data_IF_941052346453
#
_entry.id   IF_941052346453
#
_cell.length_a   1.000
_cell.length_b   1.000
_cell.length_c   1.000
_cell.angle_alpha   90.00
_cell.angle_beta   90.00
_cell.angle_gamma   90.00
#
_symmetry.space_group_name_H-M   'P 1'
#
loop_
_entity.id
_entity.type
_entity.pdbx_description
1 polymer ?
#
# COMPACT_ATOMS: atom_id res chain seq x y z
N UNK A 1 10.42 -10.66 7.70
CA UNK A 1 10.03 -9.06 6.32
C UNK A 1 8.70 -8.74 5.94
N UNK A 2 8.52 -7.44 6.42
CA UNK A 2 6.99 -7.35 5.58
C UNK A 2 7.10 -6.17 4.32
N UNK A 3 6.34 -6.81 3.50
CA UNK A 3 6.19 -6.14 2.09
C UNK A 3 4.71 -5.16 1.66
N UNK A 4 5.30 -3.88 1.29
CA UNK A 4 4.11 -3.30 1.20
C UNK A 4 3.70 -3.85 -0.49
N UNK A 5 2.95 -3.56 -1.31
CA UNK A 5 2.13 -3.90 -2.56
C UNK A 5 2.69 -2.85 -3.79
N UNK A 6 2.04 -1.77 -3.25
CA UNK A 6 1.96 -0.48 -4.11
C UNK A 6 4.03 -0.08 -4.18
N UNK A 7 4.36 0.76 -5.43
CA UNK A 7 6.02 1.17 -5.14
C UNK A 7 7.25 0.34 -4.62
N UNK A 8 6.42 -1.23 -4.11
CA UNK A 8 7.82 -1.90 -4.05
C UNK A 8 7.50 -3.49 -4.63
N UNK A 9 6.29 -4.37 -4.40
CA UNK A 9 6.06 -5.36 -5.56
C UNK A 9 5.61 -4.78 -6.88
N UNK A 10 4.76 -3.73 -7.18
CA UNK A 10 4.70 -2.90 -8.39
C UNK A 10 4.80 -1.60 -8.43
N UNK A 11 5.24 -1.04 -9.53
CA UNK A 11 5.33 0.25 -9.79
C UNK A 11 4.65 1.32 -9.31
N UNK A 12 5.00 2.27 -8.99
CA UNK A 12 3.87 3.22 -8.02
C UNK A 12 3.02 3.85 -9.02
N UNK A 13 2.07 3.71 -7.92
CA UNK A 13 0.86 4.04 -8.87
C UNK A 13 0.56 6.03 -9.21
N UNK A 14 1.62 6.49 -8.48
CA UNK A 14 2.14 8.05 -8.10
C UNK A 14 2.33 8.98 -10.06
N UNK A 15 2.47 7.86 -10.78
CA UNK A 15 2.32 7.88 -12.41
C UNK A 15 0.96 8.17 -12.90
N UNK A 16 0.38 7.81 -12.57
CA UNK A 16 -1.21 7.67 -12.96
C UNK A 16 -1.83 8.70 -12.62
N UNK A 17 -1.74 8.80 -11.46
CA UNK A 17 -1.93 10.38 -10.57
C UNK A 17 -1.77 11.19 -11.07
N UNK A 18 -0.45 11.61 -11.61
CA UNK A 18 0.30 12.41 -12.51
C UNK A 18 -0.47 12.79 -13.61
N UNK A 19 -0.60 11.88 -14.45
CA UNK A 19 -1.56 11.69 -15.51
C UNK A 19 -2.37 12.40 -15.89
N UNK A 20 -3.60 11.55 -14.43
CA UNK A 20 -4.98 12.17 -14.64
C UNK A 20 -5.02 13.65 -13.88
N UNK A 21 -3.96 14.29 -12.88
CA UNK A 21 -4.09 15.75 -12.36
C UNK A 21 -3.62 16.78 -14.00
N UNK A 22 -2.56 15.82 -14.84
CA UNK A 22 -2.71 17.13 -16.28
C UNK A 22 -3.87 17.41 -16.88
N UNK A 23 -4.05 16.32 -17.07
CA UNK A 23 -5.63 16.03 -17.86
C UNK A 23 -6.95 16.99 -17.09
N UNK A 24 -6.72 17.34 -15.48
CA UNK A 24 -7.66 18.08 -14.71
C UNK A 24 -7.08 19.62 -14.75
N UNK A 25 -5.64 19.61 -15.47
CA UNK A 25 -5.34 20.87 -15.03
C UNK A 25 -4.96 21.53 -13.59
N UNK A 26 -5.06 20.55 -12.86
CA UNK A 26 -3.94 20.62 -11.54
C UNK A 26 -2.85 19.94 -10.89
N UNK A 27 -2.17 20.31 -9.49
CA UNK A 27 -0.71 19.95 -9.51
C UNK A 27 -1.55 18.42 -8.73
N UNK A 28 -0.32 17.10 -8.79
CA UNK A 28 -0.21 15.66 -8.71
C UNK A 28 -0.62 15.87 -7.22
N UNK A 29 -0.12 16.56 -6.82
CA UNK A 29 -0.45 16.96 -5.08
C UNK A 29 -1.62 17.14 -4.56
N UNK A 30 -2.30 17.88 -5.33
CA UNK A 30 -3.40 18.82 -5.14
C UNK A 30 -4.48 17.42 -5.31
N UNK A 31 -4.62 16.65 -6.29
CA UNK A 31 -4.91 15.27 -6.95
C UNK A 31 -5.03 14.23 -5.87
N UNK A 32 -3.91 13.94 -5.26
CA UNK A 32 -3.41 13.00 -4.31
C UNK A 32 -4.06 13.64 -3.34
N UNK A 33 -4.33 14.26 -2.56
CA UNK A 33 -5.04 14.74 -1.18
C UNK A 33 -6.52 14.94 -1.61
N UNK A 34 -6.99 15.00 -2.33
CA UNK A 34 -8.16 15.24 -2.88
C UNK A 34 -8.92 13.53 -2.98
N UNK A 35 -7.89 12.44 -3.80
CA UNK A 35 -8.74 10.98 -3.73
C UNK A 35 -8.32 10.33 -2.39
N UNK A 36 -7.19 10.67 -2.37
CA UNK A 36 -6.34 9.53 -0.73
C UNK A 36 -6.73 10.14 0.45
N UNK A 37 -6.49 11.41 0.68
CA UNK A 37 -7.03 12.27 1.70
C UNK A 37 -5.50 12.37 2.32
N UNK A 38 -5.47 12.38 3.73
CA UNK A 38 -3.94 12.53 4.85
C UNK A 38 -3.63 11.52 4.29
N UNK A 39 -2.36 11.36 4.06
CA UNK A 39 -1.27 10.30 4.38
C UNK A 39 -0.73 10.02 5.82
N UNK A 40 -0.70 10.52 6.40
CA UNK A 40 -0.05 10.51 8.13
C UNK A 40 -1.36 9.92 9.20
N UNK A 41 -2.44 10.23 8.75
CA UNK A 41 -3.48 9.81 9.62
C UNK A 41 -4.26 8.76 8.97
N UNK A 42 -5.22 8.08 9.41
CA UNK A 42 -6.22 7.36 8.83
C UNK A 42 -7.77 8.09 10.04
N UNK A 43 -8.50 8.31 8.98
CA UNK A 43 -9.88 9.08 9.71
C UNK A 43 -11.13 8.30 8.70
N UNK A 44 -11.89 9.56 8.71
CA UNK A 44 -13.36 9.38 7.65
C UNK A 44 -13.23 9.84 6.53
N UNK A 45 -12.14 9.74 5.83
CA UNK A 45 -11.80 10.32 4.37
C UNK A 45 -12.41 9.30 3.41
N UNK A 46 -13.18 9.43 2.32
CA UNK A 46 -14.07 8.38 1.80
C UNK A 46 -13.25 7.22 1.15
N UNK A 47 -11.50 7.70 1.01
CA UNK A 47 -10.31 6.86 0.85
C UNK A 47 -10.37 5.67 1.47
N UNK A 48 -9.92 6.37 2.60
CA UNK A 48 -9.42 5.78 3.78
C UNK A 48 -10.49 4.45 4.33
N UNK A 49 -11.84 4.73 3.91
CA UNK A 49 -12.92 4.00 4.48
C UNK A 49 -13.09 2.99 3.33
N UNK A 50 -12.71 3.16 2.34
CA UNK A 50 -12.46 1.87 0.77
C UNK A 50 -11.51 1.16 1.07
N UNK A 51 -10.34 1.85 1.97
CA UNK A 51 -9.49 0.74 2.10
C UNK A 51 -9.97 0.08 3.21
N UNK A 52 -10.41 -0.13 4.05
CA UNK A 52 -10.96 -0.65 5.20
C UNK A 52 -12.24 -1.14 4.83
N UNK A 53 -12.68 -1.42 3.41
CA UNK A 53 -13.91 -2.03 3.20
C UNK A 53 -15.35 -1.54 3.92
N UNK A 54 -15.19 -0.52 4.19
CA UNK A 54 -16.54 -0.18 4.69
C UNK A 54 -17.32 0.28 3.73
N UNK A 55 -16.90 0.97 2.65
CA UNK A 55 -17.69 1.12 1.30
C UNK A 55 -16.82 0.76 0.17
N UNK A 56 -17.87 0.43 -0.96
CA UNK A 56 -17.28 0.00 -2.13
C UNK A 56 -17.00 1.21 -2.87
N UNK A 57 -16.63 0.70 -4.44
CA UNK A 57 -16.01 1.81 -4.95
C UNK A 57 -17.17 2.81 -5.76
N UNK A 58 -18.32 2.33 -5.84
CA UNK A 58 -19.53 3.39 -6.10
C UNK A 58 -19.99 4.18 -5.32
N UNK A 59 -19.51 3.94 -3.85
CA UNK A 59 -20.06 4.59 -2.98
C UNK A 59 -18.79 6.03 -2.85
N UNK A 60 -17.53 5.04 -3.09
CA UNK A 60 -16.04 6.33 -2.98
C UNK A 60 -16.39 7.28 -4.20
N UNK A 61 -17.11 6.80 -5.13
CA UNK A 61 -17.41 7.89 -6.10
C UNK A 61 -18.47 9.24 -6.45
N UNK A 62 -19.35 8.89 -5.04
CA UNK A 62 -20.45 9.65 -4.77
C UNK A 62 -19.34 10.57 -3.94
N UNK A 63 -19.06 9.80 -3.21
CA UNK A 63 -18.76 10.53 -2.07
C UNK A 63 -17.24 11.75 -2.33
N UNK A 64 -16.91 11.35 -3.56
CA UNK A 64 -15.42 11.88 -3.68
C UNK A 64 -15.65 13.80 -4.29
N UNK A 65 -16.83 13.45 -5.06
CA UNK A 65 -17.22 14.68 -6.37
C UNK A 65 -17.42 15.62 -5.54
N UNK A 66 -18.14 15.50 -4.16
CA UNK A 66 -18.17 17.22 -3.39
C UNK A 66 -16.76 17.62 -2.98
N UNK A 67 -15.84 16.34 -2.66
CA UNK A 67 -14.40 16.70 -2.33
C UNK A 67 -13.78 17.77 -3.03
N UNK A 68 -13.73 17.26 -4.17
CA UNK A 68 -13.13 17.44 -5.54
C UNK A 68 -13.59 18.92 -6.01
N UNK A 69 -14.84 19.24 -5.79
CA UNK A 69 -15.83 20.10 -5.93
C UNK A 69 -15.23 21.04 -5.53
N UNK A 70 -14.97 21.32 -3.84
CA UNK A 70 -14.63 22.14 -2.73
C UNK A 70 -13.16 22.43 -2.92
N UNK A 71 -12.54 21.55 -3.95
CA UNK A 71 -10.83 21.72 -3.85
C UNK A 71 -11.05 22.62 -5.86
N UNK A 72 -12.10 22.77 -6.17
CA UNK A 72 -11.87 23.61 -7.49
C UNK A 72 -11.59 22.66 -8.77
N UNK A 73 -11.76 21.20 -8.50
CA UNK A 73 -11.43 20.26 -9.47
C UNK A 73 -12.46 19.41 -9.97
N UNK A 74 -12.43 19.47 -11.35
CA UNK A 74 -13.65 18.78 -11.91
C UNK A 74 -13.63 17.12 -12.07
N UNK A 75 -13.35 16.73 -11.10
CA UNK A 75 -13.04 15.27 -11.14
C UNK A 75 -14.35 14.42 -10.94
N UNK A 76 -13.76 13.21 -11.94
CA UNK A 76 -15.21 12.47 -11.81
C UNK A 76 -14.61 11.17 -11.48
N UNK A 77 -15.94 10.52 -10.86
CA UNK A 77 -15.78 9.17 -10.17
C UNK A 77 -15.11 7.94 -11.02
N UNK A 78 -14.98 8.15 -12.10
CA UNK A 78 -14.72 6.86 -13.55
C UNK A 78 -12.88 7.54 -13.07
N UNK A 79 -12.54 8.26 -13.36
CA UNK A 79 -11.12 8.76 -13.00
C UNK A 79 -10.09 7.58 -11.84
N UNK A 80 -11.30 7.05 -10.94
CA UNK A 80 -10.21 6.63 -9.70
C UNK A 80 -10.26 4.79 -10.62
N UNK A 81 -10.93 4.58 -11.39
CA UNK A 81 -10.70 3.05 -11.89
C UNK A 81 -9.88 3.00 -13.25
N UNK A 82 -9.47 4.58 -13.37
CA UNK A 82 -8.06 4.34 -14.62
C UNK A 82 -7.00 3.74 -14.17
N UNK A 83 -6.86 4.27 -12.41
CA UNK A 83 -5.29 4.09 -11.98
C UNK A 83 -5.59 2.70 -11.80
N UNK A 84 -6.42 1.95 -11.72
CA UNK A 84 -6.67 0.28 -11.47
C UNK A 84 -6.85 -0.41 -12.74
N UNK A 85 -6.70 0.55 -13.94
CA UNK A 85 -6.88 0.04 -14.89
C UNK A 85 -5.83 -1.65 -15.16
N UNK A 86 -6.02 -2.48 -16.15
CA UNK A 86 -5.04 -3.28 -16.73
C UNK A 86 -4.23 -3.38 -17.62
N UNK A 87 -2.29 -3.55 -16.46
CA UNK A 87 -1.27 -2.64 -17.37
C UNK A 87 -0.93 -1.04 -16.84
N UNK A 88 -1.85 -0.63 -15.92
CA UNK A 88 -1.54 0.72 -15.36
C UNK A 88 0.10 0.58 -14.25
N UNK A 89 0.29 -0.79 -13.91
CA UNK A 89 1.60 -1.53 -13.09
C UNK A 89 1.89 -2.34 -13.77
N UNK A 90 3.41 -2.33 -13.19
CA UNK A 90 4.64 -3.47 -13.76
C UNK A 90 4.83 -4.44 -12.69
N UNK A 91 5.02 -5.59 -12.02
CA UNK A 91 5.22 -6.58 -11.19
C UNK A 91 6.84 -6.13 -11.24
N UNK A 92 7.56 -5.89 -9.81
CA UNK A 92 8.92 -6.31 -9.78
C UNK A 92 9.05 -7.40 -9.59
N UNK A 93 9.39 -8.16 -10.44
CA UNK A 93 9.49 -9.71 -10.04
C UNK A 93 10.72 -9.96 -9.24
N UNK A 94 11.82 -8.95 -9.78
CA UNK A 94 13.22 -9.42 -8.58
C UNK A 94 12.83 -9.21 -7.29
N UNK A 95 11.38 -8.82 -6.41
CA UNK A 95 11.55 -8.22 -5.39
C UNK A 95 10.94 -9.77 -5.15
N UNK A 96 9.56 -10.50 -5.62
CA UNK A 96 9.24 -11.41 -5.80
C UNK A 96 10.45 -13.00 -5.43
N UNK A 97 11.06 -12.74 -6.54
CA UNK A 97 12.63 -13.46 -6.46
C UNK A 97 13.35 -13.28 -4.40
N UNK A 98 13.30 -12.24 -4.73
CA UNK A 98 13.73 -12.05 -3.33
C UNK A 98 13.17 -12.43 -2.39
N UNK A 99 11.73 -12.91 -2.07
CA UNK A 99 10.62 -12.77 -0.57
C UNK A 99 10.90 -14.60 -1.20
N UNK A 100 11.16 -15.36 -2.36
CA UNK A 100 11.41 -16.29 -2.09
C UNK A 100 12.51 -16.88 -1.74
N UNK A 101 13.76 -16.33 -1.76
CA UNK A 101 15.06 -16.54 -1.55
C UNK A 101 15.30 -16.08 0.11
N UNK A 102 14.51 -15.25 0.81
CA UNK A 102 13.86 -14.81 2.03
C UNK A 102 13.41 -16.48 2.85
N UNK A 103 12.64 -16.39 1.96
CA UNK A 103 12.07 -17.94 3.01
C UNK A 103 12.59 -18.85 3.14
N UNK A 104 13.50 -19.66 1.70
CA UNK A 104 14.43 -20.34 1.34
C UNK A 104 15.30 -20.30 2.45
N UNK A 105 15.93 -19.10 3.05
CA UNK A 105 16.88 -18.76 4.11
C UNK A 105 16.07 -18.97 6.23
N UNK A 106 14.88 -18.89 5.72
CA UNK A 106 14.16 -19.26 6.94
C UNK A 106 13.66 -18.40 7.36
N UNK A 107 13.54 -16.99 6.84
CA UNK A 107 12.80 -15.91 7.37
C UNK A 107 11.63 -16.01 7.02
N UNK A 108 10.47 -15.36 7.91
CA UNK A 108 9.43 -15.24 7.55
C UNK A 108 8.77 -14.02 6.71
N UNK A 109 7.91 -13.70 6.19
CA UNK A 109 7.49 -13.28 5.03
C UNK A 109 5.98 -12.47 5.07
N UNK A 110 5.56 -11.41 5.09
CA UNK A 110 4.42 -10.84 4.70
C UNK A 110 4.41 -9.82 3.74
N UNK A 111 2.84 -9.62 3.42
CA UNK A 111 2.21 -8.74 2.48
C UNK A 111 1.20 -8.21 3.25
N UNK A 112 1.95 -6.73 3.35
CA UNK A 112 0.95 -6.12 4.26
C UNK A 112 0.49 -4.59 3.06
N UNK A 113 -0.89 -4.73 2.74
CA UNK A 113 -1.25 -3.46 1.56
C UNK A 113 -2.41 -2.71 1.93
N UNK A 114 -2.32 -1.78 1.69
CA UNK A 114 -3.91 -0.98 1.91
C UNK A 114 -4.06 -1.27 0.34
N UNK A 115 -5.22 -1.90 0.40
CA UNK A 115 -6.10 -2.44 -0.81
C UNK A 115 -7.64 -2.54 -1.10
N UNK A 116 -8.79 -2.15 -2.22
CA UNK A 116 -9.70 -2.55 -2.09
C UNK A 116 -10.30 -3.90 -2.60
N UNK A 117 -11.75 -3.79 -2.15
CA UNK A 117 -11.86 -5.36 -2.34
C UNK A 117 -11.76 -5.63 -3.69
N UNK A 118 -12.54 -4.78 -4.52
CA UNK A 118 -12.22 -4.86 -5.70
C UNK A 118 -11.04 -5.31 -6.68
N UNK A 119 -10.09 -5.03 -6.08
CA UNK A 119 -8.85 -5.61 -6.69
C UNK A 119 -8.08 -6.73 -6.64
N UNK A 120 -9.01 -6.89 -5.45
CA UNK A 120 -8.49 -8.55 -4.36
C UNK A 120 -8.03 -9.79 -5.60
N UNK A 121 -8.90 -9.89 -6.47
CA UNK A 121 -8.54 -10.90 -7.15
C UNK A 121 -7.43 -10.65 -8.63
N UNK A 122 -6.92 -9.51 -8.97
CA UNK A 122 -5.98 -8.99 -9.66
C UNK A 122 -4.50 -9.12 -8.80
N UNK A 123 -4.73 -8.38 -7.45
CA UNK A 123 -3.91 -8.64 -6.04
C UNK A 123 -3.49 -9.98 -6.23
N UNK A 124 -4.02 -11.14 -5.85
CA UNK A 124 -4.15 -12.86 -6.00
C UNK A 124 -3.19 -13.07 -6.76
N UNK A 125 -3.84 -12.71 -8.19
CA UNK A 125 -3.07 -13.17 -9.31
C UNK A 125 -2.03 -12.74 -10.03
N UNK A 126 -1.52 -11.86 -9.42
CA UNK A 126 -0.12 -10.77 -9.80
C UNK A 126 1.16 -11.53 -8.29
N UNK A 127 0.32 -11.30 -7.18
CA UNK A 127 1.46 -12.20 -6.12
C UNK A 127 0.40 -13.05 -5.22
N UNK A 128 0.58 -14.01 -5.32
CA UNK A 128 0.10 -15.20 -5.13
C UNK A 128 0.14 -15.38 -3.44
N UNK A 129 -0.89 -15.26 -2.61
CA UNK A 129 -0.74 -15.69 -1.02
C UNK A 129 0.62 -16.98 -0.84
N UNK A 130 0.35 -17.81 -1.71
CA UNK A 130 1.21 -18.75 -0.95
C UNK A 130 2.57 -18.46 -1.15
N UNK A 131 3.00 -16.99 -1.47
CA UNK A 131 4.63 -16.66 -1.48
C UNK A 131 4.91 -15.99 -0.43
N UNK A 132 3.93 -15.83 0.66
CA UNK A 132 4.13 -15.34 2.15
C UNK A 132 3.75 -16.25 2.38
N UNK A 133 4.03 -15.73 3.93
CA UNK A 133 3.32 -16.76 5.54
C UNK A 133 1.92 -15.92 6.12
N UNK A 134 2.20 -14.63 6.24
CA UNK A 134 0.77 -13.92 6.27
C UNK A 134 0.61 -12.39 4.80
N UNK A 135 -0.44 -12.82 4.47
CA UNK A 135 -1.07 -11.68 3.24
C UNK A 135 -1.96 -10.79 4.12
N UNK A 136 -1.89 -9.84 4.24
CA UNK A 136 -2.75 -8.74 4.77
C UNK A 136 -3.00 -7.52 3.96
N UNK A 137 -4.47 -7.57 3.55
CA UNK A 137 -5.14 -6.93 2.65
C UNK A 137 -6.13 -6.47 3.59
N UNK A 138 -5.71 -4.91 3.76
CA UNK A 138 -6.77 -3.59 4.31
C UNK A 138 -8.05 -3.91 4.62
N UNK A 139 -8.62 -4.10 3.45
CA UNK A 139 -10.18 -3.85 3.07
C UNK A 139 -10.84 -5.38 3.71
N UNK A 140 -10.06 -6.41 4.08
CA UNK A 140 -10.56 -7.49 4.20
C UNK A 140 -10.50 -8.18 6.18
N UNK A 141 -9.24 -7.07 6.58
CA UNK A 141 -9.29 -7.05 7.78
C UNK A 141 -10.39 -6.26 8.18
N UNK A 142 -10.50 -4.84 7.77
CA UNK A 142 -11.34 -3.95 7.96
C UNK A 142 -10.26 -3.01 8.98
N UNK A 143 -9.16 -3.00 8.83
CA UNK A 143 -7.87 -2.23 9.36
C UNK A 143 -7.33 -1.76 8.04
N UNK A 144 -6.46 -0.36 8.62
CA UNK A 144 -5.30 -0.18 7.29
C UNK A 144 -3.79 0.51 7.71
N UNK A 145 -3.15 1.02 6.87
CA UNK A 145 -1.78 1.63 6.93
C UNK A 145 -2.15 3.77 7.45
N UNK A 146 -1.90 3.83 8.46
CA UNK A 146 -0.75 3.83 9.09
C UNK A 146 -1.38 3.23 10.77
N UNK A 147 -2.62 2.93 10.70
CA UNK A 147 -3.24 2.51 11.87
C UNK A 147 -2.32 1.42 13.02
N UNK A 148 -2.27 1.62 14.00
CA UNK A 148 -1.56 0.12 14.67
C UNK A 148 -1.94 -0.86 14.81
N UNK A 149 -2.98 -0.79 14.71
CA UNK A 149 -4.17 -2.50 15.10
C UNK A 149 -3.63 -3.75 13.30
N UNK A 150 -3.20 -2.85 12.52
CA UNK A 150 -2.83 -3.68 10.87
C UNK A 150 -1.58 -4.01 11.17
N UNK A 151 -0.43 -3.23 11.61
CA UNK A 151 0.61 -3.80 12.58
C UNK A 151 0.90 -4.88 13.73
N UNK A 152 -0.16 -4.75 14.04
CA UNK A 152 0.34 -5.80 15.31
C UNK A 152 -0.85 -6.99 14.65
N UNK A 153 -1.57 -6.86 13.99
CA UNK A 153 -2.25 -8.23 13.50
C UNK A 153 -1.23 -9.00 12.82
N UNK A 154 -0.16 -8.13 11.51
CA UNK A 154 0.52 -8.81 10.68
C UNK A 154 1.56 -9.65 11.83
N UNK A 155 2.06 -8.83 12.98
CA UNK A 155 2.99 -9.77 14.00
C UNK A 155 2.18 -11.00 14.29
N UNK A 156 0.60 -10.87 14.75
CA UNK A 156 0.41 -11.63 14.83
C UNK A 156 0.19 -13.01 14.16
N UNK A 157 -0.17 -12.54 12.73
CA UNK A 157 0.20 -13.59 11.65
C UNK A 157 1.42 -14.39 11.45
N UNK A 158 2.42 -13.26 11.55
CA UNK A 158 3.94 -13.81 11.13
C UNK A 158 4.24 -15.03 12.78
N UNK A 159 3.35 -14.84 14.00
CA UNK A 159 3.80 -14.96 15.01
C UNK A 159 4.78 -15.08 15.67
N UNK A 160 5.01 -12.90 15.45
CA UNK A 160 6.29 -12.48 16.08
C UNK A 160 5.98 -11.72 17.39
N UNK A 161 6.76 -11.70 18.83
CA UNK A 161 5.89 -11.05 20.26
C UNK A 161 7.40 -10.09 19.79
N UNK A 162 8.28 -9.88 19.18
CA UNK A 162 8.82 -8.52 19.78
C UNK A 162 8.96 -7.54 18.02
N UNK A 163 8.58 -6.68 17.76
CA UNK A 163 8.08 -6.22 16.58
C UNK A 163 9.49 -5.50 16.29
N UNK A 164 10.65 -5.39 16.72
CA UNK A 164 12.31 -5.10 16.26
C UNK A 164 12.92 -6.08 15.52
N UNK A 165 12.26 -7.20 15.98
CA UNK A 165 12.35 -8.56 14.82
C UNK A 165 11.22 -8.56 13.27
N UNK A 166 10.82 -7.65 13.27
CA UNK A 166 10.15 -7.25 11.68
C UNK A 166 10.92 -5.92 11.00
N UNK A 167 11.16 -5.85 9.66
CA UNK A 167 11.64 -5.12 8.99
C UNK A 167 10.29 -4.87 7.95
N UNK A 168 10.19 -3.68 8.27
CA UNK A 168 8.40 -3.56 7.30
C UNK A 168 9.34 -2.27 5.97
N UNK A 169 9.16 -2.67 4.51
CA UNK A 169 9.20 -1.97 3.68
C UNK A 169 7.98 -1.29 2.85
N UNK A 170 8.18 0.10 2.65
CA UNK A 170 6.94 0.91 2.52
C UNK A 170 7.53 1.94 1.51
N UNK A 171 6.94 2.76 0.53
CA UNK A 171 7.12 4.54 -0.09
C UNK A 171 6.37 5.29 0.62
N UNK A 172 5.66 4.84 1.61
CA UNK A 172 4.91 6.08 1.79
C UNK A 172 5.62 6.02 3.71
N UNK A 173 6.00 7.30 3.59
CA UNK A 173 6.38 7.94 5.03
C UNK A 173 5.47 7.53 5.93
N UNK A 174 4.68 7.89 5.58
CA UNK A 174 3.14 7.91 6.95
C UNK A 174 2.93 6.18 7.30
N UNK A 175 2.97 5.18 6.32
CA UNK A 175 3.03 4.18 6.62
C UNK A 175 4.09 3.67 7.68
N UNK A 176 5.36 3.95 6.95
CA UNK A 176 6.68 3.60 8.08
C UNK A 176 7.09 4.87 9.30
N UNK A 177 6.00 5.36 9.33
CA UNK A 177 5.95 6.60 10.49
C UNK A 177 4.91 5.45 11.68
N UNK A 178 3.47 5.47 11.12
CA UNK A 178 3.05 3.94 11.87
C UNK A 178 3.49 2.88 12.53
N UNK A 179 4.42 2.39 11.51
CA UNK A 179 4.67 0.89 11.71
C UNK A 179 5.82 1.23 12.69
N UNK A 180 6.87 2.27 13.03
CA UNK A 180 7.66 3.09 13.78
C UNK A 180 7.79 2.76 15.13
N UNK A 181 6.06 3.77 15.17
CA UNK A 181 5.61 3.94 16.37
C UNK A 181 5.06 2.42 17.20
N UNK A 182 4.55 1.47 16.53
CA UNK A 182 4.48 0.57 17.15
C UNK A 182 6.04 -0.78 17.35
N UNK A 183 6.96 -0.13 17.02
CA UNK A 183 8.40 -0.92 17.31
C UNK A 183 8.81 -1.49 15.88
N UNK A 184 8.59 -1.18 15.04
CA UNK A 184 9.16 -2.52 13.47
C UNK A 184 10.23 -1.33 13.46
N UNK A 185 11.21 -2.17 12.70
CA UNK A 185 12.42 -1.55 11.80
C UNK A 185 11.64 -1.04 10.06
N UNK A 186 11.92 -0.39 9.82
CA UNK A 186 11.56 0.15 8.71
C UNK A 186 12.89 0.55 7.50
N UNK A 187 11.89 0.40 6.08
CA UNK A 187 13.14 0.72 4.86
C UNK A 187 11.92 1.60 3.97
N UNK A 188 12.44 2.90 3.98
CA UNK A 188 11.50 3.50 2.97
C UNK A 188 12.34 3.44 1.41
N UNK A 189 11.06 2.94 0.68
CA UNK A 189 11.37 2.47 -0.71
C UNK A 189 11.30 3.60 -1.87
N UNK A 190 12.53 4.40 -2.23
CA UNK A 190 12.15 5.25 -3.10
C UNK A 190 12.50 4.55 -4.64
N UNK A 191 13.75 3.41 -4.32
CA UNK A 191 14.20 2.35 -5.65
C UNK A 191 13.81 1.03 -4.97
N UNK A 192 13.25 -0.08 -5.47
CA UNK A 192 12.88 -0.99 -4.72
C UNK A 192 14.38 -2.03 -4.72
N UNK A 193 15.48 -1.64 -5.93
CA UNK A 193 16.94 -2.29 -5.70
C UNK A 193 17.58 -1.77 -4.68
N UNK A 194 17.91 -0.61 -4.40
CA UNK A 194 18.09 0.22 -3.22
C UNK A 194 17.82 -0.42 -1.58
N UNK A 195 16.35 -0.56 -1.94
CA UNK A 195 15.81 -0.85 -0.37
C UNK A 195 16.05 -2.67 -0.39
N UNK A 196 16.43 -3.21 -0.91
CA UNK A 196 17.16 -4.76 -1.24
C UNK A 196 18.20 -4.89 -0.76
N UNK A 197 19.04 -4.41 -1.14
CA UNK A 197 20.45 -3.95 -0.71
C UNK A 197 20.33 -3.49 0.85
N UNK A 198 19.10 -2.68 1.23
CA UNK A 198 19.33 -1.95 2.73
C UNK A 198 18.68 -3.17 3.39
N UNK A 199 17.92 -3.79 2.83
CA UNK A 199 17.24 -4.99 3.73
C UNK A 199 18.65 -5.91 3.83
N UNK A 200 19.06 -6.51 3.18
CA UNK A 200 20.14 -7.97 3.08
C UNK A 200 21.22 -6.92 4.27
N UNK A 201 21.67 -6.10 4.53
CA UNK A 201 22.88 -5.21 5.64
C UNK A 201 21.82 -5.33 6.62
N UNK A 202 20.73 -5.22 7.15
CA UNK A 202 19.94 -4.91 8.14
C UNK A 202 19.88 -6.23 8.62
N UNK A 203 20.11 -7.61 8.03
CA UNK A 203 19.86 -8.85 7.94
C UNK A 203 21.26 -9.49 8.35
N UNK A 204 22.26 -9.13 8.20
CA UNK A 204 23.29 -9.47 8.94
C UNK A 204 24.26 -9.81 7.20
N UNK A 205 23.86 -9.40 6.42
CA UNK A 205 24.44 -10.19 4.99
C UNK A 205 25.43 -10.00 4.84
#
# INVERSE_FOLDING_TARGET
VIFDFGGVIITPITRQIGMIAEGLGCSTADLHHVMMGPQFESGDHPWHRLERGEIGMEVLQELLEPIAAAAGMNFRGDEVEKILAPGMYEVNHFVLEKIGELRGRGYKTALLSNSIREFRPKLEEDVPPRLFDAYIDSSHVGMRKPEPEIFHRTLRELALDDPSHAIFLDDFAGNLAGAQAVGLRTIHVKNPHDALEELEVLLGG
#
